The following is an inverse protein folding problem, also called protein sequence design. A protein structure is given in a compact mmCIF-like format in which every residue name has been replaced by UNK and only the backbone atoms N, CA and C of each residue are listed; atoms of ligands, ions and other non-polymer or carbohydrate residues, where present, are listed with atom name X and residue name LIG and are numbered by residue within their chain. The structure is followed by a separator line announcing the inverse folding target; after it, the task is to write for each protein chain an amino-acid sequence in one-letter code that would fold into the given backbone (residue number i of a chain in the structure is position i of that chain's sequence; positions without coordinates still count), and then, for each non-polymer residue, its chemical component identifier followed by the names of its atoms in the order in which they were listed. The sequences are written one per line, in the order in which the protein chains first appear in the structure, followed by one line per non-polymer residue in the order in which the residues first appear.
data_IF_357758100560
#
_entry.id   IF_357758100560
#
_cell.length_a   1.000
_cell.length_b   1.000
_cell.length_c   1.000
_cell.angle_alpha   90.00
_cell.angle_beta   90.00
_cell.angle_gamma   90.00
#
_symmetry.space_group_name_H-M   'P 1'
#
loop_
_entity.id
_entity.type
_entity.pdbx_description
1 polymer ?
#
# COMPACT_ATOMS: atom_id res chain seq x y z
N UNK A 1 -42.69 13.06 42.95
CA UNK A 1 -42.05 13.07 41.91
C UNK A 1 -41.64 13.92 41.50
N UNK A 2 -40.01 13.13 40.88
CA UNK A 2 -39.09 13.61 40.10
C UNK A 2 -38.24 12.16 40.09
N UNK A 3 -38.23 11.81 38.82
CA UNK A 3 -37.37 10.50 38.45
C UNK A 3 -37.21 10.68 37.15
N UNK A 4 -36.60 12.02 36.11
CA UNK A 4 -36.11 12.23 34.95
C UNK A 4 -34.99 12.08 34.65
N UNK A 5 -33.92 12.61 35.73
CA UNK A 5 -32.27 12.71 35.48
C UNK A 5 -31.23 11.55 34.59
N UNK A 6 -31.87 10.42 35.10
CA UNK A 6 -31.05 9.17 34.43
C UNK A 6 -31.39 8.68 33.08
N UNK A 7 -32.16 9.08 32.19
CA UNK A 7 -32.55 9.02 31.06
C UNK A 7 -31.92 9.94 30.23
N UNK A 8 -31.68 11.17 30.37
CA UNK A 8 -31.15 11.76 29.79
C UNK A 8 -29.27 12.23 29.79
N UNK A 9 -28.77 11.39 30.99
CA UNK A 9 -27.71 11.32 31.47
C UNK A 9 -27.20 10.05 30.27
N UNK A 10 -27.82 8.75 30.61
CA UNK A 10 -27.39 7.80 29.55
C UNK A 10 -27.72 7.91 27.90
N UNK A 11 -28.29 8.67 27.35
CA UNK A 11 -28.10 8.95 26.10
C UNK A 11 -27.19 10.36 25.87
N UNK A 12 -26.73 11.01 26.67
CA UNK A 12 -25.70 11.72 26.96
C UNK A 12 -23.76 10.76 26.69
N UNK A 13 -24.13 9.75 27.54
CA UNK A 13 -23.01 8.70 27.40
C UNK A 13 -23.11 7.90 26.57
N UNK A 14 -24.14 7.92 25.63
CA UNK A 14 -23.97 6.44 24.66
C UNK A 14 -23.76 7.85 23.09
N UNK A 15 -24.17 8.72 23.18
CA UNK A 15 -23.81 9.85 22.26
C UNK A 15 -22.28 9.72 22.22
N UNK A 16 -21.70 10.43 23.46
CA UNK A 16 -20.43 9.92 23.60
C UNK A 16 -19.37 9.16 23.14
N UNK A 17 -19.95 7.50 23.09
CA UNK A 17 -19.29 6.36 22.88
C UNK A 17 -19.48 6.06 21.59
N UNK A 18 -20.52 6.55 20.50
CA UNK A 18 -20.99 6.47 19.53
C UNK A 18 -19.76 7.46 18.92
N UNK A 19 -19.36 8.52 18.95
CA UNK A 19 -18.77 10.06 18.86
C UNK A 19 -16.97 9.41 18.73
N UNK A 20 -16.98 8.60 19.93
CA UNK A 20 -15.45 7.91 19.80
C UNK A 20 -15.49 6.25 18.99
N UNK A 21 -16.13 6.11 18.50
CA UNK A 21 -16.33 4.73 17.63
C UNK A 21 -16.53 5.50 16.24
N UNK A 22 -17.19 6.62 15.99
CA UNK A 22 -17.38 7.21 14.58
C UNK A 22 -15.89 7.90 14.43
N UNK A 23 -15.05 8.30 15.18
CA UNK A 23 -13.97 9.04 15.41
C UNK A 23 -12.72 7.87 15.13
N UNK A 24 -13.08 6.76 16.04
CA UNK A 24 -11.66 5.29 15.34
C UNK A 24 -12.05 4.83 14.42
N UNK A 25 -13.42 4.88 13.51
CA UNK A 25 -13.56 4.18 12.23
C UNK A 25 -13.18 5.19 11.36
N UNK A 26 -13.04 6.82 11.44
CA UNK A 26 -12.47 7.48 10.91
C UNK A 26 -11.33 7.44 10.00
N UNK A 27 -10.83 7.44 11.80
CA UNK A 27 -8.91 7.38 11.37
C UNK A 27 -8.41 6.19 10.72
N UNK A 28 -9.14 4.62 10.71
CA UNK A 28 -9.34 3.44 10.12
C UNK A 28 -9.56 3.82 8.48
N UNK A 29 -10.23 4.34 8.05
CA UNK A 29 -10.62 4.52 6.88
C UNK A 29 -9.65 5.58 6.16
N UNK A 30 -8.99 6.40 7.03
CA UNK A 30 -7.95 7.32 6.70
C UNK A 30 -6.89 6.70 6.20
N UNK A 31 -6.05 5.81 7.25
CA UNK A 31 -5.38 4.59 6.55
C UNK A 31 -5.58 3.83 6.00
N UNK A 32 -6.52 3.44 5.85
CA UNK A 32 -6.76 2.50 4.41
C UNK A 32 -6.80 2.89 3.35
N UNK A 33 -7.10 4.09 2.88
CA UNK A 33 -7.20 5.07 1.94
C UNK A 33 -5.82 5.47 1.68
N UNK A 34 -5.03 6.11 2.97
CA UNK A 34 -3.74 6.35 2.35
C UNK A 34 -2.81 5.35 1.87
N UNK A 35 -3.28 3.82 2.39
CA UNK A 35 -2.38 2.62 1.75
C UNK A 35 -2.74 2.59 0.52
N UNK A 36 -4.03 2.66 -0.42
CA UNK A 36 -4.80 2.56 -1.57
C UNK A 36 -4.25 3.54 -2.32
N UNK A 37 -4.11 4.73 -1.73
CA UNK A 37 -3.67 5.35 -2.47
C UNK A 37 -1.98 5.35 -2.96
N UNK A 38 -1.34 5.13 -1.88
CA UNK A 38 0.54 4.61 -2.25
C UNK A 38 0.44 3.11 -3.80
N UNK A 39 -0.29 2.57 -3.29
CA UNK A 39 -0.35 1.44 -3.83
C UNK A 39 -1.19 1.43 -5.18
N UNK A 40 -2.18 2.82 -5.70
CA UNK A 40 -2.15 3.01 -6.99
C UNK A 40 -1.60 3.71 -7.50
N UNK A 41 -0.91 4.81 -6.87
CA UNK A 41 0.31 5.63 -7.21
C UNK A 41 1.50 4.71 -7.76
N UNK A 42 2.06 3.55 -7.22
CA UNK A 42 2.80 2.37 -7.27
C UNK A 42 2.26 1.89 -9.05
N UNK A 43 1.28 1.58 -8.84
CA UNK A 43 0.69 1.17 -9.86
C UNK A 43 0.96 1.60 -11.30
N UNK A 44 -0.05 2.97 -11.22
CA UNK A 44 0.63 3.98 -11.78
C UNK A 44 1.69 4.31 -12.56
N UNK A 45 2.49 4.21 -11.81
CA UNK A 45 4.06 4.33 -12.43
C UNK A 45 4.14 3.46 -13.02
N UNK A 46 3.84 2.07 -12.60
CA UNK A 46 4.33 0.70 -13.42
C UNK A 46 3.66 0.72 -14.64
N UNK A 47 2.33 1.34 -14.77
CA UNK A 47 1.91 1.34 -16.11
C UNK A 47 2.22 2.40 -17.56
N UNK A 48 2.61 3.63 -16.56
CA UNK A 48 2.83 4.67 -17.29
C UNK A 48 4.47 3.97 -17.87
N UNK A 49 4.65 3.41 -17.66
CA UNK A 49 6.17 2.45 -17.99
C UNK A 49 5.70 1.98 -19.47
N UNK A 50 4.40 0.51 -18.69
CA UNK A 50 4.34 -0.02 -20.03
C UNK A 50 3.65 0.48 -21.30
N UNK A 51 2.60 1.47 -21.11
CA UNK A 51 2.34 2.31 -22.26
C UNK A 51 3.34 2.77 -22.78
N UNK A 52 4.56 3.73 -22.01
CA UNK A 52 5.58 4.57 -22.73
C UNK A 52 6.12 3.30 -23.54
N UNK A 53 6.50 2.26 -23.53
CA UNK A 53 7.01 1.36 -23.99
C UNK A 53 6.35 0.16 -25.35
N UNK A 54 4.71 1.27 -25.02
CA UNK A 54 3.76 0.15 -25.90
C UNK A 54 3.74 -1.31 -25.65
N UNK A 55 4.05 -1.73 -24.80
CA UNK A 55 4.01 -3.26 -24.02
C UNK A 55 2.43 -3.31 -23.11
N UNK A 56 1.77 -4.21 -24.19
CA UNK A 56 0.41 -4.86 -23.92
C UNK A 56 0.70 -6.06 -22.77
N UNK A 57 0.81 -5.80 -21.38
CA UNK A 57 1.56 -7.04 -20.41
C UNK A 57 0.20 -8.11 -20.85
N UNK A 58 -1.37 -8.32 -21.36
CA UNK A 58 -1.77 -9.11 -21.77
C UNK A 58 -1.68 -9.76 -22.35
N UNK A 59 -1.07 -9.20 -23.49
CA UNK A 59 -0.84 -9.96 -24.94
C UNK A 59 0.64 -10.68 -24.95
N UNK A 60 1.40 -9.98 -23.84
CA UNK A 60 2.37 -11.07 -22.94
C UNK A 60 2.15 -11.83 -22.87
N UNK A 61 1.60 -12.25 -21.42
CA UNK A 61 0.94 -13.57 -20.44
C UNK A 61 -0.33 -14.02 -21.48
N UNK A 62 -0.36 -14.01 -22.49
CA UNK A 62 -1.81 -15.02 -23.15
C UNK A 62 -0.71 -15.95 -24.00
N UNK A 63 0.75 -15.22 -23.96
CA UNK A 63 1.81 -16.22 -24.80
C UNK A 63 2.32 -17.29 -23.63
N UNK A 64 2.03 -18.63 -24.21
CA UNK A 64 2.63 -19.94 -23.64
C UNK A 64 4.65 -19.75 -23.25
N UNK A 65 5.17 -19.10 -23.93
CA UNK A 65 6.43 -18.42 -23.93
C UNK A 65 6.53 -17.53 -22.60
N UNK A 66 5.54 -16.52 -21.85
CA UNK A 66 5.62 -15.93 -21.37
C UNK A 66 5.42 -16.64 -20.09
N UNK A 67 5.09 -17.60 -19.48
CA UNK A 67 4.92 -18.16 -18.13
C UNK A 67 6.10 -18.76 -18.51
N UNK A 68 7.12 -18.95 -19.45
CA UNK A 68 8.44 -19.53 -19.11
C UNK A 68 9.31 -18.63 -18.61
N UNK A 69 9.24 -16.84 -19.40
CA UNK A 69 10.24 -15.97 -18.91
C UNK A 69 9.65 -15.64 -17.57
N UNK A 70 8.36 -16.19 -17.09
CA UNK A 70 7.88 -15.32 -15.81
C UNK A 70 8.62 -15.65 -14.70
N UNK A 71 8.72 -17.30 -14.99
CA UNK A 71 9.32 -18.07 -13.59
C UNK A 71 10.72 -17.41 -13.69
N UNK A 72 11.56 -17.20 -14.29
CA UNK A 72 12.98 -16.23 -14.34
C UNK A 72 13.02 -15.31 -13.88
N UNK A 73 11.48 -14.48 -13.40
CA UNK A 73 11.87 -12.96 -13.08
C UNK A 73 12.15 -13.18 -11.67
N UNK A 74 11.95 -14.45 -10.40
CA UNK A 74 12.35 -13.97 -9.32
C UNK A 74 13.82 -14.25 -8.75
N UNK A 75 14.36 -15.00 -10.01
CA UNK A 75 16.20 -14.72 -9.89
C UNK A 75 16.54 -13.83 -10.37
N UNK A 76 16.02 -13.12 -11.62
CA UNK A 76 16.76 -11.70 -11.59
C UNK A 76 16.47 -10.45 -10.65
N UNK A 77 15.39 -10.87 -9.70
CA UNK A 77 14.71 -9.96 -8.91
C UNK A 77 15.93 -10.49 -7.29
N UNK A 78 16.34 -11.56 -7.46
CA UNK A 78 17.24 -11.76 -6.25
C UNK A 78 18.60 -11.41 -6.86
N UNK A 79 19.23 -11.58 -7.65
CA UNK A 79 20.37 -11.08 -8.52
C UNK A 79 20.41 -9.43 -8.48
N UNK A 80 19.68 -8.84 -8.64
CA UNK A 80 19.48 -6.99 -8.07
C UNK A 80 19.50 -6.94 -6.54
N UNK A 81 18.53 -7.95 -6.11
CA UNK A 81 18.90 -7.28 -4.68
C UNK A 81 20.57 -7.01 -4.04
N UNK A 82 20.68 -9.00 -4.56
CA UNK A 82 22.33 -8.60 -3.96
C UNK A 82 23.56 -8.26 -4.59
N UNK A 83 23.43 -7.36 -5.80
CA UNK A 83 24.07 -6.88 -6.45
C UNK A 83 23.85 -5.23 -5.80
N UNK A 84 22.64 -4.58 -5.30
CA UNK A 84 22.42 -3.41 -4.93
C UNK A 84 22.88 -3.61 -3.15
N UNK A 85 23.31 -4.76 -2.68
CA UNK A 85 23.58 -4.70 -1.31
C UNK A 85 25.35 -4.71 -1.65
N UNK A 86 25.83 -5.91 -2.46
CA UNK A 86 27.35 -5.41 -2.74
C UNK A 86 27.94 -4.02 -2.92
N UNK A 87 27.06 -3.03 -4.21
CA UNK A 87 27.17 -1.97 -4.36
C UNK A 87 27.46 -1.07 -3.17
N UNK A 88 26.44 -1.03 -2.12
CA UNK A 88 26.43 -0.52 -1.05
C UNK A 88 27.57 -0.63 0.13
N UNK A 89 28.21 -1.93 -0.09
CA UNK A 89 29.02 -1.92 0.78
C UNK A 89 30.78 -1.35 -0.12
N UNK A 90 30.67 -1.47 -1.50
CA UNK A 90 31.65 -0.31 -1.86
C UNK A 90 31.62 0.91 -2.47
N UNK A 91 30.71 1.54 -1.80
CA UNK A 91 31.21 3.62 -1.20
C UNK A 91 32.04 3.59 -0.67
N UNK A 92 33.08 3.44 -0.74
CA UNK A 92 34.44 3.92 -0.22
C UNK A 92 33.56 5.05 0.99
N UNK A 93 34.34 5.50 1.90
CA UNK A 93 34.43 6.57 3.03
C UNK A 93 35.20 7.55 2.29
N UNK A 94 34.87 8.36 1.35
CA UNK A 94 35.91 9.92 0.63
C UNK A 94 35.78 10.26 2.59
N UNK A 95 36.95 10.32 2.72
CA UNK A 95 37.11 11.00 3.54
C UNK A 95 38.09 12.56 3.27
N UNK A 96 37.64 13.46 4.25
CA UNK A 96 37.85 14.49 3.99
C UNK A 96 39.31 15.04 3.96
#
# INVERSE_FOLDING_TARGET
MSSEPTTEQDGRSEVEVLRARVGQLERELAERSERANAALAAAQDRVYWLDRLRLDLNAVMSRPLAARLASLLPVLGRARYLAGRARSQLRPTRNR
#
